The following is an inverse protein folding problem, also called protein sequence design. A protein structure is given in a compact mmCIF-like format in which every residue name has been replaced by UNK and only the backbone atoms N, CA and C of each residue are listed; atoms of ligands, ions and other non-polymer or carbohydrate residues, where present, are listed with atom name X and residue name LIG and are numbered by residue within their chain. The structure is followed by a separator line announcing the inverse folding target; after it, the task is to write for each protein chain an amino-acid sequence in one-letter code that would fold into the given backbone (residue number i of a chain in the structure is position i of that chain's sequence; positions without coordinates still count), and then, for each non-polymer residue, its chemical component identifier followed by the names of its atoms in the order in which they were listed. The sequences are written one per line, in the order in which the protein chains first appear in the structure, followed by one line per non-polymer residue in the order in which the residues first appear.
data_IF_055204995533
#
_entry.id   IF_055204995533
#
_cell.length_a   1.000
_cell.length_b   1.000
_cell.length_c   1.000
_cell.angle_alpha   90.00
_cell.angle_beta   90.00
_cell.angle_gamma   90.00
#
_symmetry.space_group_name_H-M   'P 1'
#
loop_
_entity.id
_entity.type
_entity.pdbx_description
1 polymer ?
#
# COMPACT_ATOMS: atom_id res chain seq x y z
N UNK A 1 -7.58 -70.61 -1.49
CA UNK A 1 -7.61 -69.15 -0.96
C UNK A 1 -6.79 -68.48 -2.38
N UNK A 2 -6.89 -67.92 -3.23
CA UNK A 2 -6.59 -68.42 -4.84
C UNK A 2 -6.06 -67.00 -5.24
N UNK A 3 -4.59 -67.49 -6.06
CA UNK A 3 -3.81 -67.31 -6.88
C UNK A 3 -3.73 -65.29 -6.57
N UNK A 4 -1.74 -64.76 -6.77
CA UNK A 4 -1.01 -65.52 -7.48
C UNK A 4 -1.27 -63.98 -9.39
N UNK A 5 -0.21 -63.18 -9.58
CA UNK A 5 0.41 -63.32 -10.59
C UNK A 5 -0.99 -62.65 -11.80
N UNK A 6 -0.63 -61.76 -12.90
CA UNK A 6 0.13 -61.41 -13.21
C UNK A 6 -0.26 -59.58 -14.32
N UNK A 7 0.86 -59.57 -14.84
CA UNK A 7 0.65 -58.58 -16.06
C UNK A 7 -0.37 -57.25 -16.66
N UNK A 8 0.41 -56.60 -17.05
CA UNK A 8 0.30 -55.80 -17.86
C UNK A 8 -0.88 -56.51 -18.98
N UNK A 9 -1.59 -55.64 -19.88
CA UNK A 9 -2.31 -55.04 -20.58
C UNK A 9 -2.76 -53.75 -20.83
N UNK A 10 -1.90 -52.96 -21.69
CA UNK A 10 -2.09 -52.49 -23.27
C UNK A 10 -3.31 -52.09 -23.78
N UNK A 11 -2.98 -50.61 -24.06
CA UNK A 11 -3.39 -50.31 -25.09
C UNK A 11 -2.41 -50.02 -26.03
N UNK A 12 -2.44 -50.47 -27.13
CA UNK A 12 -1.67 -49.86 -28.10
C UNK A 12 -2.37 -49.36 -29.40
N UNK A 13 -2.07 -48.45 -29.87
CA UNK A 13 -1.52 -48.39 -31.13
C UNK A 13 -3.58 -47.24 -31.60
N UNK A 14 -2.75 -45.70 -32.46
CA UNK A 14 -3.05 -44.86 -33.42
C UNK A 14 -1.46 -44.81 -33.57
N UNK A 15 -0.65 -44.82 -34.52
CA UNK A 15 -0.84 -44.52 -36.28
C UNK A 15 -0.10 -43.11 -36.25
N UNK A 16 1.47 -43.27 -36.73
CA UNK A 16 2.32 -43.03 -37.31
C UNK A 16 2.01 -42.17 -38.52
N UNK A 17 2.17 -40.69 -38.72
CA UNK A 17 3.07 -40.19 -39.91
C UNK A 17 4.00 -38.71 -39.54
N UNK A 18 5.29 -39.04 -39.16
CA UNK A 18 5.94 -38.00 -40.29
C UNK A 18 6.39 -36.36 -40.03
N UNK A 19 7.27 -36.32 -38.81
CA UNK A 19 8.12 -35.08 -39.56
C UNK A 19 7.71 -33.70 -38.65
N UNK A 20 8.30 -33.36 -37.62
CA UNK A 20 8.54 -32.35 -37.30
C UNK A 20 9.36 -32.17 -35.83
N UNK A 21 10.50 -31.60 -35.86
CA UNK A 21 11.49 -31.40 -34.36
C UNK A 21 11.01 -30.49 -33.60
N UNK A 22 10.31 -30.89 -32.88
CA UNK A 22 10.73 -30.39 -31.42
C UNK A 22 9.39 -30.92 -30.62
N UNK A 23 9.96 -32.34 -30.01
CA UNK A 23 9.96 -33.41 -29.14
C UNK A 23 10.55 -32.57 -27.99
N UNK A 24 11.29 -31.11 -27.58
CA UNK A 24 11.93 -31.39 -26.49
C UNK A 24 11.46 -30.60 -25.41
N UNK A 25 10.56 -29.93 -25.28
CA UNK A 25 10.23 -28.84 -24.36
C UNK A 25 9.15 -29.08 -23.80
N UNK A 26 8.58 -30.19 -23.63
CA UNK A 26 7.84 -30.15 -22.68
C UNK A 26 8.04 -31.13 -20.96
N UNK A 27 9.15 -31.48 -20.64
CA UNK A 27 8.87 -31.90 -19.48
C UNK A 27 10.69 -32.11 -18.57
N UNK A 28 10.54 -30.80 -17.99
CA UNK A 28 11.46 -30.55 -17.02
C UNK A 28 11.11 -28.99 -16.76
N UNK A 29 10.56 -28.91 -15.68
CA UNK A 29 10.77 -27.93 -14.63
C UNK A 29 10.01 -27.86 -13.13
N UNK A 30 10.06 -29.12 -12.88
CA UNK A 30 9.10 -29.63 -11.18
C UNK A 30 9.43 -30.09 -10.74
N UNK A 31 10.80 -30.28 -10.48
CA UNK A 31 11.50 -30.97 -9.14
C UNK A 31 13.07 -31.06 -9.40
N UNK A 32 13.35 -30.02 -8.47
CA UNK A 32 14.83 -29.93 -7.71
C UNK A 32 14.89 -28.86 -6.63
N UNK A 33 14.98 -30.12 -5.64
CA UNK A 33 14.88 -29.50 -4.17
C UNK A 33 16.39 -29.86 -3.86
N UNK A 34 17.40 -28.85 -3.49
CA UNK A 34 18.59 -29.20 -2.57
C UNK A 34 19.47 -29.64 -4.17
N UNK A 35 21.30 -29.47 -3.30
CA UNK A 35 21.46 -28.53 -2.71
C UNK A 35 23.30 -28.33 -2.91
N UNK A 36 23.62 -27.19 -2.91
CA UNK A 36 25.08 -26.89 -3.17
C UNK A 36 25.77 -25.87 -2.33
N UNK A 37 25.81 -26.07 -1.08
CA UNK A 37 26.62 -25.09 -0.16
C UNK A 37 27.90 -24.77 -0.97
N UNK A 38 27.82 -23.40 -0.52
CA UNK A 38 28.92 -22.85 -1.30
C UNK A 38 28.83 -21.15 -1.04
N UNK A 39 28.57 -20.90 -0.14
CA UNK A 39 29.53 -19.75 0.84
C UNK A 39 29.68 -19.35 2.43
N UNK A 40 30.47 -19.53 3.07
CA UNK A 40 30.78 -19.41 4.28
C UNK A 40 31.03 -18.60 5.05
N UNK A 41 30.31 -17.36 4.59
CA UNK A 41 31.12 -16.15 5.07
C UNK A 41 29.63 -14.70 4.88
N UNK A 42 28.48 -15.36 5.38
CA UNK A 42 27.46 -14.00 5.93
C UNK A 42 26.20 -14.41 6.45
N UNK A 43 26.52 -15.99 7.47
CA UNK A 43 25.23 -16.22 7.72
C UNK A 43 24.95 -15.86 9.47
N UNK A 44 25.27 -14.58 9.90
CA UNK A 44 24.90 -14.05 10.85
C UNK A 44 24.00 -12.85 10.60
N UNK A 45 24.20 -11.98 10.29
CA UNK A 45 23.00 -10.63 9.53
C UNK A 45 21.84 -11.14 9.11
N UNK A 46 22.17 -11.75 8.32
CA UNK A 46 20.82 -12.10 7.28
C UNK A 46 19.15 -12.53 8.34
N UNK A 47 19.35 -13.21 9.15
CA UNK A 47 18.76 -13.96 9.88
C UNK A 47 18.06 -13.00 11.01
N UNK A 48 19.16 -11.75 11.14
CA UNK A 48 18.48 -10.72 12.48
C UNK A 48 17.64 -10.03 11.44
N UNK A 49 18.06 -9.43 10.14
CA UNK A 49 16.92 -9.42 9.29
C UNK A 49 15.65 -9.87 9.02
N UNK A 50 15.61 -11.47 8.50
CA UNK A 50 14.66 -11.63 8.29
C UNK A 50 13.64 -12.12 9.61
N UNK A 51 14.02 -11.77 11.09
CA UNK A 51 13.07 -11.79 11.91
C UNK A 51 12.17 -10.28 11.85
N UNK A 52 13.73 -9.39 12.23
CA UNK A 52 12.71 -7.74 11.91
C UNK A 52 11.71 -7.67 10.80
N UNK A 53 12.12 -8.40 10.07
CA UNK A 53 10.94 -8.06 8.98
C UNK A 53 9.89 -8.50 8.85
N UNK A 54 9.50 -9.73 9.65
CA UNK A 54 8.08 -10.37 9.93
C UNK A 54 7.44 -9.91 11.50
N UNK A 55 8.33 -8.60 12.12
CA UNK A 55 8.09 -7.89 13.62
C UNK A 55 8.07 -6.85 13.25
N UNK A 56 8.09 -5.91 12.43
CA UNK A 56 7.95 -4.95 11.73
C UNK A 56 7.06 -4.44 11.18
N UNK A 57 6.43 -5.61 10.38
CA UNK A 57 5.55 -5.40 9.43
C UNK A 57 3.70 -5.78 10.12
N UNK A 58 3.86 -5.56 11.25
CA UNK A 58 2.47 -5.80 11.89
C UNK A 58 2.11 -4.53 12.19
N UNK A 59 2.60 -3.31 11.76
CA UNK A 59 1.50 -2.00 11.32
C UNK A 59 2.26 -0.81 10.65
N UNK A 60 0.79 -1.57 9.37
CA UNK A 60 1.27 -0.41 8.21
C UNK A 60 1.58 1.04 8.62
N UNK A 61 2.21 1.44 7.46
CA UNK A 61 2.28 2.86 7.89
C UNK A 61 1.59 3.92 7.80
N UNK A 62 1.15 5.20 8.50
CA UNK A 62 -0.13 5.64 8.56
C UNK A 62 0.11 6.78 7.30
N UNK A 63 1.26 7.02 6.22
CA UNK A 63 1.15 7.60 4.90
C UNK A 63 0.78 6.60 4.29
N UNK A 64 1.39 5.20 4.59
CA UNK A 64 0.97 4.20 3.21
C UNK A 64 -1.01 3.93 3.58
N UNK A 65 -1.31 3.84 4.40
CA UNK A 65 -2.53 3.75 5.02
C UNK A 65 -3.08 5.02 4.51
N UNK A 66 -3.10 6.11 3.74
CA UNK A 66 -3.87 7.06 3.45
C UNK A 66 -3.08 7.42 1.84
N UNK A 67 -2.11 6.53 1.47
CA UNK A 67 -1.47 6.72 -0.41
C UNK A 67 -2.39 6.24 -0.84
N UNK A 68 -3.93 5.35 -0.59
CA UNK A 68 -4.50 5.08 -1.98
C UNK A 68 -5.68 5.89 -1.71
N UNK A 69 -6.36 6.47 -2.92
CA UNK A 69 -7.15 7.45 -3.40
C UNK A 69 -8.76 6.67 -2.90
N UNK A 70 -9.22 5.93 -2.85
CA UNK A 70 -9.87 5.34 -2.42
C UNK A 70 -10.10 5.07 -1.18
N UNK A 71 -9.41 5.00 -0.04
CA UNK A 71 -9.17 5.08 1.20
C UNK A 71 -9.17 6.45 1.72
N UNK A 72 -9.03 7.24 1.07
CA UNK A 72 -9.23 8.87 1.29
C UNK A 72 -10.46 9.24 1.04
N UNK A 73 -11.40 8.74 -0.67
CA UNK A 73 -12.49 8.89 -0.45
C UNK A 73 -13.53 8.77 0.85
N UNK A 74 -13.15 7.19 1.46
CA UNK A 74 -13.61 6.61 2.57
C UNK A 74 -13.49 7.03 3.70
N UNK A 75 -12.03 8.20 4.31
CA UNK A 75 -11.68 8.69 5.02
C UNK A 75 -12.44 10.25 5.05
N UNK A 76 -13.06 10.50 3.65
CA UNK A 76 -14.00 11.83 3.63
C UNK A 76 -15.24 11.68 3.95
N UNK A 77 -15.32 10.46 3.40
CA UNK A 77 -17.17 10.27 3.44
C UNK A 77 -17.57 10.15 5.35
N UNK A 78 -16.56 9.79 5.95
CA UNK A 78 -16.74 9.61 7.37
C UNK A 78 -16.66 10.57 8.10
N UNK A 79 -15.73 11.83 7.68
CA UNK A 79 -15.93 13.24 8.27
C UNK A 79 -17.19 13.87 8.29
N UNK A 80 -18.03 12.94 8.23
CA UNK A 80 -19.25 13.95 8.20
C UNK A 80 -20.22 13.34 9.43
N UNK A 81 -19.94 12.61 9.97
CA UNK A 81 -20.24 11.33 11.41
C UNK A 81 -19.76 10.07 10.69
N UNK A 82 -20.44 8.84 11.93
CA UNK A 82 -21.02 7.68 11.58
C UNK A 82 -21.07 7.31 10.69
N UNK A 83 -21.10 6.06 9.74
CA UNK A 83 -21.47 5.41 8.68
C UNK A 83 -21.64 4.30 9.35
N UNK A 84 -22.72 3.56 8.19
CA UNK A 84 -22.62 1.69 7.77
C UNK A 84 -21.67 1.58 6.85
N UNK A 85 -21.14 0.39 6.89
CA UNK A 85 -20.84 -0.21 5.10
C UNK A 85 -21.24 0.27 3.99
N UNK A 86 -22.23 0.12 4.44
CA UNK A 86 -23.64 -0.19 2.78
C UNK A 86 -23.23 1.73 2.69
N UNK A 87 -23.69 2.36 3.01
CA UNK A 87 -23.90 3.93 3.41
C UNK A 87 -22.58 4.22 2.81
N UNK A 88 -21.39 3.88 2.80
CA UNK A 88 -20.10 3.84 2.55
C UNK A 88 -19.48 3.29 0.89
N UNK A 89 -19.97 2.49 0.61
CA UNK A 89 -20.37 1.40 -0.31
C UNK A 89 -21.34 2.51 -1.59
N UNK A 90 -21.78 3.12 -1.27
CA UNK A 90 -22.63 3.95 -2.30
C UNK A 90 -22.13 5.48 -2.22
N UNK A 91 -21.38 6.02 -1.32
CA UNK A 91 -20.84 7.33 -1.75
C UNK A 91 -19.80 7.03 -2.04
N UNK A 92 -18.61 6.14 -1.92
CA UNK A 92 -17.19 6.00 -2.60
C UNK A 92 -17.86 5.31 -3.65
N UNK A 93 -18.38 4.41 -4.27
CA UNK A 93 -18.97 3.90 -5.31
C UNK A 93 -18.35 2.89 -6.05
N UNK A 94 -17.83 2.25 -4.89
CA UNK A 94 -17.27 0.88 -4.75
C UNK A 94 -17.88 -0.48 -4.03
N UNK A 95 -18.01 -1.83 -4.72
CA UNK A 95 -18.62 -3.16 -3.90
C UNK A 95 -18.49 -2.93 -2.81
N UNK A 96 -19.24 -3.54 -1.86
CA UNK A 96 -19.42 -3.84 -0.45
C UNK A 96 -18.01 -4.50 0.25
N UNK A 97 -17.73 -5.20 -0.41
CA UNK A 97 -16.49 -6.28 -0.49
C UNK A 97 -14.93 -5.18 -0.08
N UNK A 98 -15.11 -4.00 -1.43
CA UNK A 98 -13.90 -3.35 -1.38
C UNK A 98 -13.76 -2.15 -0.25
N UNK A 99 -15.30 -2.08 0.16
CA UNK A 99 -15.47 -0.88 1.11
C UNK A 99 -14.94 -1.68 2.37
N UNK A 100 -14.94 -2.94 2.40
CA UNK A 100 -14.81 -3.34 3.81
C UNK A 100 -13.02 -3.86 4.16
N UNK A 101 -12.77 -4.20 2.98
CA UNK A 101 -11.26 -4.13 2.67
C UNK A 101 -10.29 -2.79 3.24
N UNK A 102 -10.64 -2.03 2.82
CA UNK A 102 -10.35 -0.71 2.76
C UNK A 102 -10.56 -0.41 4.32
N UNK A 103 -11.50 -0.55 4.74
CA UNK A 103 -12.06 0.10 6.26
C UNK A 103 -11.24 -0.88 7.29
N UNK A 104 -10.87 -2.13 6.54
CA UNK A 104 -10.06 -3.41 7.90
C UNK A 104 -8.50 -2.68 7.47
N UNK A 105 -8.10 -2.00 6.62
CA UNK A 105 -6.63 -1.27 6.29
C UNK A 105 -6.72 -0.31 7.27
N UNK A 106 -7.94 0.56 7.59
CA UNK A 106 -7.77 1.78 7.98
C UNK A 106 -8.08 1.58 9.42
N UNK A 107 -8.16 0.49 10.19
CA UNK A 107 -8.46 0.15 11.07
C UNK A 107 -7.73 -0.19 12.24
N UNK A 108 -6.50 -1.27 10.64
CA UNK A 108 -5.77 -1.64 11.29
C UNK A 108 -3.80 -0.35 11.67
N UNK A 109 -4.54 0.44 10.67
CA UNK A 109 -3.62 1.77 10.95
C UNK A 109 -3.98 2.51 11.99
N UNK A 110 -5.25 2.81 12.61
CA UNK A 110 -5.39 3.50 14.09
C UNK A 110 -6.64 4.71 13.37
N UNK A 111 -6.77 4.99 12.09
CA UNK A 111 -7.87 5.53 11.34
C UNK A 111 -9.24 5.36 11.58
N UNK A 112 -9.80 4.39 12.01
CA UNK A 112 -11.29 4.39 11.77
C UNK A 112 -11.17 2.82 12.84
N UNK A 113 -12.52 3.33 14.17
CA UNK A 113 -12.99 2.83 15.12
C UNK A 113 -14.31 1.99 14.19
N UNK A 114 -14.64 1.07 14.87
CA UNK A 114 -15.78 0.24 14.70
C UNK A 114 -16.51 -0.22 16.35
N UNK A 115 -17.59 0.74 16.30
CA UNK A 115 -18.62 0.24 16.82
C UNK A 115 -20.34 -0.85 16.43
N UNK A 116 -20.37 -1.70 17.11
CA UNK A 116 -21.85 -2.61 16.79
C UNK A 116 -22.74 -1.61 17.47
N UNK A 117 -23.52 -1.40 16.38
CA UNK A 117 -25.23 -0.93 17.06
C UNK A 117 -26.19 -1.84 16.53
N UNK A 118 -26.72 -2.74 17.86
CA UNK A 118 -27.47 -3.76 16.92
C UNK A 118 -27.04 -4.64 16.38
N UNK A 119 -27.61 -5.04 14.74
CA UNK A 119 -27.33 -5.68 13.95
C UNK A 119 -26.37 -4.83 12.85
N UNK A 120 -26.50 -3.03 13.27
CA UNK A 120 -25.51 -2.25 12.35
C UNK A 120 -24.11 -2.03 12.89
N UNK A 121 -23.04 -2.45 11.96
CA UNK A 121 -21.65 -1.91 12.63
C UNK A 121 -21.26 -0.87 11.71
N UNK A 122 -21.61 0.55 12.83
CA UNK A 122 -21.05 1.66 12.60
C UNK A 122 -19.57 2.24 12.48
N UNK A 123 -18.91 2.88 11.63
CA UNK A 123 -17.44 3.17 11.28
C UNK A 123 -16.91 4.76 11.48
N UNK A 124 -16.11 5.20 12.65
CA UNK A 124 -15.87 6.50 13.09
C UNK A 124 -14.57 6.63 12.39
N UNK A 125 -14.26 7.97 12.38
CA UNK A 125 -12.49 8.54 12.74
C UNK A 125 -11.71 8.85 13.98
N UNK A 126 -11.18 7.94 13.84
CA UNK A 126 -9.97 8.53 15.16
C UNK A 126 -9.10 9.74 15.28
N UNK A 127 -9.50 10.49 15.84
CA UNK A 127 -8.43 12.06 16.01
C UNK A 127 -6.79 11.21 15.74
N UNK A 128 -6.51 10.26 16.98
CA UNK A 128 -5.16 10.06 17.02
C UNK A 128 -4.46 9.84 16.02
N UNK A 129 -4.32 9.59 14.75
CA UNK A 129 -3.66 9.17 13.96
C UNK A 129 -3.25 10.76 13.02
N UNK A 130 -4.29 11.32 12.72
CA UNK A 130 -4.50 12.34 12.31
C UNK A 130 -3.65 13.29 12.97
N UNK A 131 -3.81 13.54 13.89
CA UNK A 131 -2.68 14.48 15.27
C UNK A 131 -1.37 14.15 14.94
N UNK A 132 -1.13 13.08 15.23
CA UNK A 132 0.38 12.51 14.51
C UNK A 132 0.91 13.21 13.16
N UNK A 133 0.34 13.06 12.20
CA UNK A 133 0.63 13.69 10.98
C UNK A 133 0.46 15.25 11.05
N UNK A 134 -0.33 15.57 11.61
CA UNK A 134 -0.16 17.00 11.84
C UNK A 134 0.56 17.78 12.50
N UNK A 135 1.61 17.00 13.57
CA UNK A 135 2.53 17.21 14.64
C UNK A 135 3.90 17.76 13.45
N UNK A 136 3.88 16.07 12.66
CA UNK A 136 4.42 16.19 12.06
C UNK A 136 4.76 17.41 10.58
N UNK A 137 3.65 17.53 10.19
CA UNK A 137 3.49 18.12 8.75
C UNK A 137 4.06 19.95 9.65
N UNK A 138 3.30 19.73 10.65
CA UNK A 138 3.93 21.63 11.33
C UNK A 138 5.03 21.70 11.56
N UNK A 139 5.89 20.63 11.65
CA UNK A 139 7.90 21.10 11.87
C UNK A 139 8.17 21.96 10.04
N UNK A 140 7.65 21.28 9.19
CA UNK A 140 7.55 21.60 7.31
C UNK A 140 7.00 22.55 7.41
N UNK A 141 5.70 23.16 7.90
CA UNK A 141 5.05 24.09 7.48
C UNK A 141 5.93 25.50 7.91
N UNK A 142 6.61 25.52 9.09
CA UNK A 142 7.64 26.39 9.24
C UNK A 142 9.04 26.73 8.68
N UNK A 143 9.59 25.72 7.48
CA UNK A 143 10.24 25.73 6.48
C UNK A 143 10.18 26.82 5.27
N UNK A 144 8.66 26.47 5.32
CA UNK A 144 8.30 27.02 3.98
C UNK A 144 7.75 28.59 4.25
N UNK A 145 6.91 28.56 5.59
CA UNK A 145 6.70 30.10 6.11
C UNK A 145 8.00 31.07 5.69
N UNK A 146 9.39 30.42 6.75
CA UNK A 146 10.13 31.24 6.85
C UNK A 146 10.82 31.52 5.00
N UNK A 147 10.76 30.83 4.30
CA UNK A 147 11.12 31.00 3.05
C UNK A 147 10.62 32.18 2.10
N UNK A 148 9.03 31.66 2.65
CA UNK A 148 7.71 32.86 1.66
C UNK A 148 8.11 33.98 2.46
N UNK A 149 8.36 34.20 3.47
CA UNK A 149 8.26 35.15 4.43
C UNK A 149 9.67 36.29 3.63
N UNK A 150 10.77 35.26 3.61
CA UNK A 150 11.89 36.31 2.94
C UNK A 150 11.58 36.62 1.75
N UNK A 151 11.05 35.79 1.34
CA UNK A 151 10.44 35.95 -0.73
C UNK A 151 9.60 37.40 -0.39
N UNK A 152 8.72 37.27 0.12
CA UNK A 152 7.56 38.21 0.38
C UNK A 152 8.94 40.14 0.82
N UNK A 153 9.29 39.84 1.71
CA UNK A 153 10.39 40.93 1.65
C UNK A 153 11.05 41.66 0.91
N UNK A 154 11.57 41.11 0.12
CA UNK A 154 12.27 41.00 -1.32
C UNK A 154 11.49 41.14 -2.13
N UNK A 155 10.73 40.83 -2.30
CA UNK A 155 9.76 41.69 -3.25
C UNK A 155 9.01 42.84 -2.65
N UNK A 156 8.76 43.71 -1.69
CA UNK A 156 8.45 44.50 -1.09
C UNK A 156 9.61 45.38 -1.27
N UNK A 157 10.85 45.29 -0.75
CA UNK A 157 12.20 46.03 -0.65
C UNK A 157 12.46 46.92 -2.28
N UNK A 158 12.21 45.49 -2.94
CA UNK A 158 12.01 46.13 -4.88
C UNK A 158 10.84 46.97 -5.48
N UNK A 159 9.68 46.95 -4.51
CA UNK A 159 8.70 47.69 -4.98
C UNK A 159 9.25 48.52 -4.56
N UNK A 160 9.46 49.19 -3.48
CA UNK A 160 10.41 50.45 -2.44
C UNK A 160 10.69 51.33 -3.55
N UNK A 161 12.28 50.52 -3.82
CA UNK A 161 13.22 51.09 -4.96
C UNK A 161 11.99 51.70 -6.01
N UNK A 162 11.32 50.92 -6.77
CA UNK A 162 11.14 51.92 -7.92
C UNK A 162 9.87 52.65 -7.85
N UNK A 163 9.52 52.99 -6.42
CA UNK A 163 8.41 53.69 -5.94
C UNK A 163 9.79 55.14 -6.09
N UNK A 164 10.10 54.92 -5.30
CA UNK A 164 11.04 55.87 -5.13
C UNK A 164 11.88 56.47 -6.11
N UNK A 165 12.22 55.79 -7.49
CA UNK A 165 12.88 56.43 -8.42
C UNK A 165 12.06 57.14 -9.29
N UNK A 166 10.50 56.07 -9.54
CA UNK A 166 9.45 57.06 -9.96
C UNK A 166 8.84 58.44 -9.33
N UNK A 167 9.30 58.66 -8.29
CA UNK A 167 9.27 59.59 -7.32
C UNK A 167 10.33 60.69 -7.59
N UNK A 168 11.05 60.77 -7.35
CA UNK A 168 12.76 61.47 -7.94
C UNK A 168 11.82 61.91 -8.90
N UNK A 169 11.65 61.61 -9.90
CA UNK A 169 11.97 62.10 -11.56
C UNK A 169 10.27 63.30 -11.62
N UNK A 170 9.57 63.30 -10.94
CA UNK A 170 8.70 64.24 -10.81
C UNK A 170 8.86 65.53 -9.81
N UNK A 171 9.60 65.29 -9.12
CA UNK A 171 10.46 66.92 -8.57
C UNK A 171 11.34 67.34 -9.42
#
# INVERSE_FOLDING_TARGET
MVAAVKDSRVFTVASTTKGDASSALLFNAASKTRDTTQDRRCSRVLIIYALSCIYTDMHMDVFEALADPTRRRVVDALRSGERQVNDLADVVGIHQSGVSRHLRILSEAGFVTMRPDGQRRLYSLAPDPFREIDQWLAQYRQLWEKRLDRFGAALEARQQQQQDVSRSDKE
#
